data_IF_988703655789
#
_entry.id   IF_988703655789
#
_cell.length_a   1.000
_cell.length_b   1.000
_cell.length_c   1.000
_cell.angle_alpha   90.00
_cell.angle_beta   90.00
_cell.angle_gamma   90.00
#
_symmetry.space_group_name_H-M   'P 1'
#
loop_
_entity.id
_entity.type
_entity.pdbx_description
1 polymer ?
#
# COMPACT_ATOMS: atom_id res chain seq x y z
N UNK A 1 -2.04 7.44 -6.01
CA UNK A 1 -2.39 7.49 -7.18
C UNK A 1 -1.12 7.05 -8.38
N UNK A 2 -1.42 5.79 -7.99
CA UNK A 2 0.06 5.37 -8.76
C UNK A 2 -0.97 3.75 -9.34
N UNK A 3 -1.87 3.28 -8.74
CA UNK A 3 -2.75 1.96 -8.71
C UNK A 3 -3.28 1.51 -10.13
N UNK A 4 -3.69 2.86 -10.08
CA UNK A 4 -4.12 3.10 -12.21
C UNK A 4 -3.50 2.57 -13.28
N UNK A 5 -2.29 2.85 -12.95
CA UNK A 5 -0.82 3.30 -14.18
C UNK A 5 -0.26 1.20 -14.18
N UNK A 6 0.05 0.71 -12.81
CA UNK A 6 0.09 -0.27 -13.00
C UNK A 6 -0.78 -1.49 -13.31
N UNK A 7 -2.29 -1.38 -13.32
CA UNK A 7 -3.08 -2.06 -13.96
C UNK A 7 -3.00 -2.08 -15.55
N UNK A 8 -2.66 -0.78 -16.10
CA UNK A 8 -2.17 -0.41 -17.51
C UNK A 8 -1.29 -0.92 -18.47
N UNK A 9 -0.46 -0.73 -17.15
CA UNK A 9 1.13 -1.22 -18.57
C UNK A 9 1.19 -2.73 -18.61
N UNK A 10 0.84 -3.95 -17.56
CA UNK A 10 1.08 -5.12 -17.76
C UNK A 10 0.30 -5.56 -19.30
N UNK A 11 -0.91 -5.33 -19.04
CA UNK A 11 -1.72 -6.00 -19.81
C UNK A 11 -1.34 -5.42 -21.58
N UNK A 12 -0.97 -4.28 -21.86
CA UNK A 12 -0.60 -3.55 -23.17
C UNK A 12 0.65 -4.37 -23.66
N UNK A 13 1.57 -4.90 -22.89
CA UNK A 13 3.30 -5.58 -22.84
C UNK A 13 2.91 -6.92 -23.35
N UNK A 14 1.30 -7.30 -22.83
CA UNK A 14 1.20 -8.77 -23.02
C UNK A 14 0.65 -8.90 -24.65
N UNK A 15 -0.34 -7.69 -24.86
CA UNK A 15 -1.22 -8.00 -26.02
C UNK A 15 -0.13 -7.85 -26.78
N UNK A 16 0.83 -7.27 -26.99
CA UNK A 16 2.13 -7.18 -28.23
C UNK A 16 2.61 -7.99 -28.40
N UNK A 17 3.21 -9.04 -27.82
CA UNK A 17 4.07 -10.03 -27.76
C UNK A 17 3.35 -11.33 -28.81
N UNK A 18 2.18 -11.30 -29.51
CA UNK A 18 2.19 -12.37 -30.76
C UNK A 18 2.15 -13.70 -30.23
N UNK A 19 2.21 -14.19 -29.59
CA UNK A 19 2.22 -15.42 -28.75
C UNK A 19 1.10 -15.70 -27.89
N UNK A 20 -0.48 -15.96 -28.01
CA UNK A 20 -1.40 -15.96 -26.86
C UNK A 20 -0.82 -17.05 -25.61
N UNK A 21 -0.65 -18.26 -25.97
CA UNK A 21 -0.30 -19.04 -24.90
C UNK A 21 0.65 -18.76 -23.44
N UNK A 22 2.06 -18.10 -24.00
CA UNK A 22 2.73 -17.50 -23.25
C UNK A 22 2.51 -16.48 -22.38
N UNK A 23 1.55 -15.59 -23.59
CA UNK A 23 0.56 -14.03 -22.38
C UNK A 23 -0.10 -14.51 -21.58
N UNK A 24 -0.80 -15.80 -22.30
CA UNK A 24 -1.77 -15.83 -21.13
C UNK A 24 -1.38 -16.68 -19.52
N UNK A 25 -0.16 -18.14 -19.54
CA UNK A 25 0.36 -18.06 -18.47
C UNK A 25 0.92 -17.09 -17.73
N UNK A 26 1.48 -15.69 -18.64
CA UNK A 26 2.07 -14.43 -17.33
C UNK A 26 0.72 -13.62 -17.06
N UNK A 27 -0.20 -13.14 -18.00
CA UNK A 27 -1.15 -12.77 -17.11
C UNK A 27 -1.95 -13.34 -15.82
N UNK A 28 -1.73 -14.94 -16.21
CA UNK A 28 -2.13 -15.47 -14.94
C UNK A 28 -1.33 -15.45 -13.80
N UNK A 29 -0.06 -15.35 -14.05
CA UNK A 29 1.22 -15.44 -13.22
C UNK A 29 1.29 -14.03 -12.94
N UNK A 30 0.90 -12.68 -13.42
CA UNK A 30 0.64 -11.11 -12.94
C UNK A 30 -0.29 -11.18 -12.03
N UNK A 31 -1.68 -11.89 -12.29
CA UNK A 31 -2.76 -11.87 -11.67
C UNK A 31 -1.96 -12.34 -10.40
N UNK A 32 -1.51 -13.55 -10.13
CA UNK A 32 -1.57 -14.10 -8.87
C UNK A 32 -0.68 -13.78 -8.14
N UNK A 33 0.70 -12.61 -8.60
CA UNK A 33 1.67 -11.77 -8.03
C UNK A 33 0.68 -10.26 -7.84
N UNK A 34 -0.60 -9.82 -8.66
CA UNK A 34 -1.07 -8.84 -8.12
C UNK A 34 -1.90 -9.18 -6.91
N UNK A 35 -2.55 -10.03 -6.45
CA UNK A 35 -3.17 -10.23 -5.10
C UNK A 35 -2.64 -9.59 -3.87
N UNK A 36 -0.95 -10.04 -3.65
CA UNK A 36 -0.39 -9.94 -2.86
C UNK A 36 0.00 -8.07 -2.73
N UNK A 37 0.41 -7.59 -4.32
CA UNK A 37 0.18 -6.29 -4.17
C UNK A 37 -1.38 -5.12 -3.43
N UNK A 38 -2.11 -5.85 -3.90
CA UNK A 38 -3.10 -5.22 -3.24
C UNK A 38 -3.75 -5.23 -1.83
N UNK A 39 -2.81 -6.59 -1.35
CA UNK A 39 -3.38 -6.61 0.48
C UNK A 39 -2.20 -5.89 0.64
N UNK A 40 -0.57 -5.89 0.05
CA UNK A 40 0.18 -4.52 0.95
C UNK A 40 -0.64 -3.01 0.52
N UNK A 41 -1.32 -2.74 -0.50
CA UNK A 41 -1.68 -1.32 -1.07
C UNK A 41 -2.39 -1.32 0.44
N UNK A 42 -3.46 -2.32 0.65
CA UNK A 42 -4.65 -1.68 1.61
C UNK A 42 -4.11 -2.05 2.91
N UNK A 43 -3.06 -2.99 3.34
CA UNK A 43 -2.58 -2.37 4.49
C UNK A 43 -1.38 -1.65 4.47
N UNK A 44 -0.75 -1.09 4.06
CA UNK A 44 -0.08 0.53 3.80
C UNK A 44 -1.56 1.92 4.05
N UNK A 45 -2.12 1.41 3.08
CA UNK A 45 -2.88 2.84 3.37
C UNK A 45 -3.79 2.50 4.86
N UNK A 46 -4.33 1.43 5.33
CA UNK A 46 -4.83 1.31 7.25
C UNK A 46 -3.99 1.93 7.60
N UNK A 47 -2.78 1.60 8.06
CA UNK A 47 -1.65 1.92 8.77
C UNK A 47 -1.68 3.03 8.96
N UNK A 48 -0.85 3.69 7.64
CA UNK A 48 -1.17 5.65 7.25
C UNK A 48 -3.06 6.46 7.91
N UNK A 49 -3.64 5.65 8.17
CA UNK A 49 -4.70 6.27 8.79
C UNK A 49 -4.92 6.20 10.36
N UNK A 50 -3.65 4.53 10.93
CA UNK A 50 -4.06 4.21 12.06
C UNK A 50 -3.07 5.31 13.00
N UNK A 51 -1.87 5.42 12.64
CA UNK A 51 -0.94 6.81 12.33
C UNK A 51 -1.28 7.82 12.70
N UNK A 52 -1.80 8.17 12.10
CA UNK A 52 -2.51 9.97 12.06
C UNK A 52 -3.22 10.24 13.95
N UNK A 53 -4.11 8.81 13.97
CA UNK A 53 -4.52 8.96 15.40
C UNK A 53 -3.71 8.88 16.27
N UNK A 54 -2.61 7.90 16.34
CA UNK A 54 -1.71 7.44 17.22
C UNK A 54 -1.01 8.58 17.43
N UNK A 55 -0.48 9.36 16.60
CA UNK A 55 0.58 10.64 16.67
C UNK A 55 -0.35 11.45 17.73
N UNK A 56 -2.01 11.59 17.88
CA UNK A 56 -2.50 12.41 18.47
C UNK A 56 -2.26 12.30 19.90
N UNK A 57 -2.91 10.86 19.94
CA UNK A 57 -2.24 10.14 21.37
C UNK A 57 -1.43 10.53 22.18
N UNK A 58 0.00 10.24 21.44
CA UNK A 58 1.08 10.43 21.91
C UNK A 58 1.36 11.66 21.80
N UNK A 59 0.89 12.51 21.35
CA UNK A 59 1.04 14.11 21.51
C UNK A 59 0.83 14.84 22.85
N UNK A 60 -0.71 14.13 23.22
CA UNK A 60 -1.44 14.57 24.47
C UNK A 60 -0.34 14.05 25.45
N UNK A 61 -0.43 13.07 25.69
CA UNK A 61 0.84 12.14 26.59
C UNK A 61 2.16 13.01 26.78
N UNK A 62 2.63 13.27 26.12
CA UNK A 62 3.99 13.96 26.48
C UNK A 62 3.41 15.12 26.67
N UNK A 63 3.04 15.87 26.57
CA UNK A 63 2.21 17.48 26.72
C UNK A 63 2.02 16.96 28.80
N UNK A 64 1.40 16.34 28.97
CA UNK A 64 1.24 15.94 30.08
C UNK A 64 1.92 15.62 31.03
N UNK A 65 3.17 15.19 30.51
CA UNK A 65 4.12 13.84 31.29
C UNK A 65 4.89 15.56 31.47
N UNK A 66 4.99 16.06 30.28
CA UNK A 66 6.14 17.73 30.12
C UNK A 66 5.64 18.69 31.21
N UNK A 67 4.11 18.82 31.32
CA UNK A 67 3.73 19.54 32.52
C UNK A 67 4.03 18.99 33.98
N UNK A 68 4.20 17.67 34.16
CA UNK A 68 3.70 17.10 35.43
C UNK A 68 5.72 17.35 35.45
N UNK A 69 6.75 16.82 34.85
CA UNK A 69 8.23 17.14 35.29
C UNK A 69 8.66 18.98 35.28
N UNK A 70 7.62 19.56 34.53
CA UNK A 70 7.91 21.36 35.11
C UNK A 70 7.42 21.95 36.30
N UNK A 71 6.30 21.00 36.76
CA UNK A 71 5.85 20.94 38.70
C UNK A 71 6.60 19.99 39.53
N UNK A 72 7.71 19.66 39.31
CA UNK A 72 8.59 18.54 40.17
C UNK A 72 10.03 19.14 39.74
#
# INVERSE_FOLDING_TARGET
>A
MLYVLAIFLPPVAVLICGKPFQALLNVGLCLLLWVPGVIHAWVVVSNYYADKRNNRVVKAINQQTDAIRRSS
#
